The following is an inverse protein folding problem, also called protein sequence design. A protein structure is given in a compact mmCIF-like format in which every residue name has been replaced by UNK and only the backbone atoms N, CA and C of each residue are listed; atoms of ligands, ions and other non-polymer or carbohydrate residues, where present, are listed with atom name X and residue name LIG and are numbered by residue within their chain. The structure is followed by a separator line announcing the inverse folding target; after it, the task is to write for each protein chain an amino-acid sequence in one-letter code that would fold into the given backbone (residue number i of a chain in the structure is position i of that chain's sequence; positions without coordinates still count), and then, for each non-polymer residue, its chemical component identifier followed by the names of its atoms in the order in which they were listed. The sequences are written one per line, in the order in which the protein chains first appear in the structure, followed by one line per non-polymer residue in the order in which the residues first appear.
data_IF_127027436342
#
_entry.id   IF_127027436342
#
_cell.length_a   1.000
_cell.length_b   1.000
_cell.length_c   1.000
_cell.angle_alpha   90.00
_cell.angle_beta   90.00
_cell.angle_gamma   90.00
#
_symmetry.space_group_name_H-M   'P 1'
#
loop_
_entity.id
_entity.type
_entity.pdbx_description
1 polymer ?
#
# COMPACT_ATOMS: atom_id res chain seq x y z
N UNK A 1 8.93 -23.43 25.30
CA UNK A 1 9.58 -22.24 24.66
C UNK A 1 8.74 -21.01 24.98
N UNK A 2 7.15 -21.20 25.00
CA UNK A 2 6.45 -20.19 25.06
C UNK A 2 6.19 -19.64 26.85
N UNK A 3 6.46 -20.42 27.71
CA UNK A 3 6.93 -20.45 28.88
C UNK A 3 8.24 -19.24 29.33
N UNK A 4 9.24 -19.34 28.27
CA UNK A 4 10.53 -18.24 28.15
C UNK A 4 9.57 -16.96 27.62
N UNK A 5 8.68 -16.60 27.27
CA UNK A 5 8.11 -15.56 26.70
C UNK A 5 6.93 -15.04 27.54
N UNK A 6 6.16 -16.37 28.32
CA UNK A 6 5.28 -15.38 29.23
C UNK A 6 5.92 -15.04 30.92
N UNK A 7 7.18 -15.34 30.55
CA UNK A 7 8.21 -14.96 32.15
C UNK A 7 7.91 -13.30 32.31
N UNK A 8 8.02 -13.16 33.53
CA UNK A 8 7.62 -11.62 34.35
C UNK A 8 9.16 -10.90 33.94
N UNK A 9 10.30 -11.68 33.78
CA UNK A 9 11.33 -11.23 34.32
C UNK A 9 12.52 -12.01 33.25
N UNK A 10 13.50 -11.30 32.57
CA UNK A 10 14.75 -12.29 32.15
C UNK A 10 15.18 -13.36 32.83
N UNK A 11 15.17 -13.17 34.16
CA UNK A 11 16.09 -14.05 35.47
C UNK A 11 14.70 -15.56 34.93
N UNK A 12 13.66 -15.23 34.95
CA UNK A 12 12.86 -16.46 34.83
C UNK A 12 12.16 -16.96 33.44
N UNK A 13 12.85 -15.90 32.77
CA UNK A 13 13.03 -16.42 31.21
C UNK A 13 14.19 -17.78 31.42
N UNK A 14 15.44 -17.15 31.37
CA UNK A 14 16.26 -18.08 32.21
C UNK A 14 16.06 -19.30 32.43
N UNK A 15 15.92 -19.48 33.61
CA UNK A 15 15.15 -20.62 34.36
C UNK A 15 14.69 -21.77 33.50
N UNK A 16 13.54 -20.73 32.90
CA UNK A 16 12.19 -21.76 31.73
C UNK A 16 13.37 -22.03 30.55
N UNK A 17 14.29 -21.67 30.41
CA UNK A 17 15.02 -22.01 28.89
C UNK A 17 16.18 -23.19 29.57
N UNK A 18 16.73 -23.20 31.01
CA UNK A 18 17.47 -24.23 31.40
C UNK A 18 16.29 -25.38 31.59
N UNK A 19 15.23 -25.09 31.79
CA UNK A 19 14.16 -26.41 32.34
C UNK A 19 14.04 -27.25 30.45
N UNK A 20 14.03 -26.41 30.05
CA UNK A 20 13.90 -26.73 28.50
C UNK A 20 15.13 -27.28 27.72
N UNK A 21 16.09 -27.13 28.68
CA UNK A 21 17.25 -27.54 27.70
C UNK A 21 17.79 -28.91 28.64
N UNK A 22 17.40 -29.23 29.82
CA UNK A 22 17.23 -30.29 30.63
C UNK A 22 16.48 -31.54 30.04
N UNK A 23 15.07 -31.01 29.79
CA UNK A 23 14.15 -31.74 29.06
C UNK A 23 14.57 -32.36 27.72
N UNK A 24 14.97 -31.17 26.88
CA UNK A 24 14.92 -31.96 25.59
C UNK A 24 16.67 -32.93 25.88
N UNK A 25 17.39 -33.08 26.94
CA UNK A 25 18.09 -33.74 26.79
C UNK A 25 17.86 -35.01 27.61
N UNK A 26 16.92 -35.47 28.49
CA UNK A 26 16.45 -36.19 29.22
C UNK A 26 15.45 -37.00 27.94
N UNK A 27 14.73 -36.04 27.25
CA UNK A 27 14.37 -36.99 26.19
C UNK A 27 14.87 -37.72 25.24
N UNK A 28 16.24 -37.74 24.68
CA UNK A 28 17.34 -38.65 23.73
C UNK A 28 16.58 -38.49 22.41
N UNK A 29 15.96 -37.74 22.15
CA UNK A 29 15.48 -37.04 20.73
C UNK A 29 16.35 -36.25 19.75
N UNK A 30 17.23 -36.91 18.60
CA UNK A 30 18.38 -36.51 18.49
C UNK A 30 17.74 -34.71 17.67
N UNK A 31 16.35 -34.61 17.03
CA UNK A 31 15.77 -33.17 16.94
C UNK A 31 15.74 -32.45 17.85
N UNK A 32 15.48 -32.53 18.70
CA UNK A 32 15.42 -31.90 20.28
C UNK A 32 16.19 -31.57 20.89
N UNK A 33 17.22 -32.30 21.01
CA UNK A 33 18.78 -31.71 21.27
C UNK A 33 19.47 -30.77 20.21
N UNK A 34 19.28 -31.06 19.04
CA UNK A 34 19.71 -30.18 17.86
C UNK A 34 19.01 -28.97 18.21
N UNK A 35 17.18 -28.86 18.14
CA UNK A 35 16.79 -27.76 18.51
C UNK A 35 17.24 -27.01 19.59
N UNK A 36 17.46 -27.35 20.75
CA UNK A 36 18.19 -27.04 22.14
C UNK A 36 19.69 -26.41 21.98
N UNK A 37 20.46 -27.20 21.14
CA UNK A 37 21.66 -26.07 20.80
C UNK A 37 21.63 -25.39 19.89
N UNK A 38 20.43 -25.22 19.08
CA UNK A 38 20.36 -24.31 18.14
C UNK A 38 19.80 -23.28 18.67
N UNK A 39 18.70 -23.22 19.88
CA UNK A 39 18.39 -22.01 20.75
C UNK A 39 19.34 -21.31 21.84
N UNK A 40 19.99 -22.65 22.50
CA UNK A 40 21.67 -22.29 23.55
C UNK A 40 22.19 -20.86 22.40
N UNK A 41 22.83 -21.42 21.33
CA UNK A 41 23.28 -20.15 20.30
C UNK A 41 23.12 -18.93 20.42
N UNK A 42 21.36 -18.62 20.32
CA UNK A 42 20.68 -17.59 19.79
C UNK A 42 20.25 -17.22 21.39
N UNK A 43 20.34 -17.63 22.58
CA UNK A 43 20.04 -17.14 24.20
C UNK A 43 19.81 -16.03 24.14
N UNK A 44 21.02 -15.28 23.71
CA UNK A 44 21.36 -14.09 24.38
C UNK A 44 20.41 -13.45 22.72
N UNK A 45 19.93 -13.56 22.00
CA UNK A 45 19.12 -12.66 21.18
C UNK A 45 17.73 -12.95 21.84
N UNK A 46 17.38 -14.18 22.20
CA UNK A 46 15.80 -14.29 23.13
C UNK A 46 15.66 -13.75 24.44
N UNK A 47 16.63 -13.56 24.71
CA UNK A 47 16.65 -12.62 26.06
C UNK A 47 16.78 -11.54 25.83
N UNK A 48 16.94 -10.54 24.67
CA UNK A 48 16.89 -9.72 24.45
C UNK A 48 15.34 -9.13 24.51
N UNK A 49 14.46 -9.85 23.84
CA UNK A 49 13.38 -9.46 24.27
C UNK A 49 12.69 -8.76 25.60
N UNK A 50 13.57 -9.00 26.55
CA UNK A 50 13.31 -8.08 27.82
C UNK A 50 13.50 -7.09 28.07
N UNK A 51 14.94 -6.98 27.42
CA UNK A 51 15.34 -5.82 27.24
C UNK A 51 14.75 -4.69 26.54
N UNK A 52 14.24 -4.97 25.54
CA UNK A 52 13.45 -4.21 24.43
C UNK A 52 12.20 -3.96 24.75
N UNK A 53 11.74 -3.81 25.56
CA UNK A 53 10.12 -3.32 26.24
C UNK A 53 9.09 -4.63 25.37
N UNK A 54 9.71 -5.67 25.41
CA UNK A 54 9.12 -6.65 24.71
C UNK A 54 8.51 -6.96 23.19
N UNK A 55 9.42 -6.29 22.56
CA UNK A 55 9.59 -5.45 21.06
C UNK A 55 9.53 -7.12 20.22
N UNK A 56 8.35 -7.14 19.63
CA UNK A 56 7.92 -8.40 18.71
C UNK A 56 8.67 -8.46 17.02
N UNK A 57 8.86 -9.52 16.30
CA UNK A 57 9.21 -9.83 14.93
C UNK A 57 8.21 -9.84 14.08
N UNK A 58 7.19 -8.87 14.69
CA UNK A 58 5.66 -9.32 13.89
C UNK A 58 6.18 -8.27 12.46
N UNK A 59 6.65 -6.82 13.45
CA UNK A 59 7.05 -5.93 11.53
C UNK A 59 7.84 -6.64 10.62
N UNK A 60 9.10 -7.15 11.29
CA UNK A 60 10.06 -7.73 10.06
C UNK A 60 9.27 -8.74 9.56
N UNK A 61 8.22 -9.89 10.26
CA UNK A 61 7.40 -10.95 9.66
C UNK A 61 6.66 -10.13 8.68
N UNK A 62 6.05 -9.67 9.14
CA UNK A 62 4.51 -8.87 7.96
C UNK A 62 6.21 -8.59 6.32
N UNK A 63 6.82 -7.46 6.95
CA UNK A 63 7.58 -7.41 5.69
C UNK A 63 8.18 -8.25 4.94
N UNK A 64 8.53 -9.50 5.84
CA UNK A 64 9.31 -10.66 4.98
C UNK A 64 8.12 -11.56 4.43
N UNK A 65 7.01 -11.72 4.74
CA UNK A 65 5.80 -11.78 4.06
C UNK A 65 5.22 -11.36 2.79
N UNK A 66 5.50 -10.18 2.62
CA UNK A 66 5.54 -9.27 1.62
C UNK A 66 5.88 -9.53 0.52
N UNK A 67 7.25 -9.66 1.16
CA UNK A 67 8.64 -9.87 0.05
C UNK A 67 8.02 -11.45 -0.76
N UNK A 68 8.08 -12.69 0.12
CA UNK A 68 7.78 -13.62 -0.29
C UNK A 68 6.58 -13.96 -1.27
N UNK A 69 5.33 -12.69 -0.76
CA UNK A 69 4.27 -12.34 -1.97
C UNK A 69 4.40 -11.65 -3.29
N UNK A 70 5.59 -11.17 -3.29
CA UNK A 70 5.71 -10.56 -3.88
C UNK A 70 6.55 -11.40 -5.07
N UNK A 71 7.79 -11.89 -4.55
CA UNK A 71 8.60 -12.62 -5.38
C UNK A 71 7.79 -13.67 -5.67
N UNK A 72 6.53 -14.53 -5.14
CA UNK A 72 6.06 -15.54 -5.83
C UNK A 72 5.46 -15.15 -6.85
N UNK A 73 4.32 -14.03 -6.55
CA UNK A 73 3.39 -13.44 -7.67
C UNK A 73 4.66 -13.08 -8.85
N UNK A 74 5.53 -12.57 -8.87
CA UNK A 74 6.58 -12.64 -9.98
C UNK A 74 7.47 -14.05 -10.76
N UNK A 75 7.00 -15.08 -10.11
CA UNK A 75 7.33 -16.61 -10.44
C UNK A 75 8.97 -16.25 -10.07
N UNK A 76 9.94 -15.64 -9.62
CA UNK A 76 11.08 -15.39 -9.04
C UNK A 76 11.79 -14.15 -10.10
N UNK A 77 12.67 -13.61 -9.34
CA UNK A 77 13.48 -12.58 -10.13
C UNK A 77 15.06 -13.13 -10.52
N UNK A 78 15.35 -12.92 -11.71
CA UNK A 78 16.91 -13.04 -12.40
C UNK A 78 17.47 -11.90 -11.95
N UNK A 79 17.12 -10.99 -11.84
CA UNK A 79 17.73 -9.82 -11.81
C UNK A 79 17.33 -8.63 -10.60
N UNK A 80 18.38 -8.15 -9.12
CA UNK A 80 17.86 -7.89 -7.98
C UNK A 80 17.32 -6.66 -8.58
N UNK A 81 17.77 -5.40 -9.08
CA UNK A 81 17.20 -4.53 -9.71
C UNK A 81 15.64 -4.16 -9.81
N UNK A 82 15.22 -5.36 -10.47
CA UNK A 82 14.23 -5.66 -11.26
C UNK A 82 12.99 -6.26 -9.88
N UNK A 83 13.76 -6.69 -9.19
CA UNK A 83 13.17 -6.97 -7.82
C UNK A 83 12.55 -5.92 -6.81
N UNK A 84 14.18 -5.39 -6.52
CA UNK A 84 13.80 -4.02 -5.72
C UNK A 84 12.76 -3.10 -5.93
N UNK A 85 12.96 -2.59 -7.35
CA UNK A 85 11.80 -1.68 -7.75
C UNK A 85 10.67 -2.17 -7.63
N UNK A 86 9.95 -3.29 -8.03
CA UNK A 86 9.02 -4.21 -7.42
C UNK A 86 8.36 -4.08 -6.18
N UNK A 87 9.54 -4.25 -5.37
CA UNK A 87 9.61 -3.89 -3.86
C UNK A 87 9.01 -2.57 -3.08
N UNK A 88 10.04 -1.66 -3.87
CA UNK A 88 9.84 -0.17 -3.42
C UNK A 88 8.23 0.58 -4.00
N UNK A 89 7.99 -0.31 -5.30
CA UNK A 89 6.50 0.11 -6.11
C UNK A 89 5.24 -0.11 -5.13
N UNK A 90 5.22 -1.34 -4.20
CA UNK A 90 4.23 -2.10 -3.50
C UNK A 90 4.45 -1.81 -2.44
N UNK A 91 5.67 -1.57 -1.72
CA UNK A 91 5.79 -1.10 -0.08
C UNK A 91 5.50 0.52 -0.10
N UNK A 92 4.83 1.24 -0.94
CA UNK A 92 5.19 2.82 -1.10
C UNK A 92 6.48 3.41 -1.03
N UNK A 93 7.53 3.01 -1.15
CA UNK A 93 8.40 3.07 -1.42
C UNK A 93 8.92 4.29 -2.65
N UNK A 94 8.29 4.37 -3.62
CA UNK A 94 8.04 5.55 -4.64
C UNK A 94 7.37 6.53 -4.26
N UNK A 95 8.04 7.54 -4.55
CA UNK A 95 7.61 9.01 -4.51
C UNK A 95 7.17 9.14 -5.90
N UNK A 96 5.79 8.93 -6.50
CA UNK A 96 5.14 9.20 -7.70
C UNK A 96 5.65 10.56 -8.35
N UNK A 97 6.53 11.01 -8.97
CA UNK A 97 6.49 12.29 -9.17
C UNK A 97 5.41 12.45 -10.74
N UNK A 98 3.92 12.68 -10.39
CA UNK A 98 2.75 13.10 -11.03
C UNK A 98 3.37 14.01 -12.41
N UNK A 99 3.78 13.65 -13.21
CA UNK A 99 3.67 14.82 -14.80
C UNK A 99 2.08 14.29 -14.48
N UNK A 100 1.70 16.03 -14.20
CA UNK A 100 0.67 16.30 -14.91
C UNK A 100 0.04 16.18 -15.92
N UNK A 101 -0.86 14.72 -16.29
CA UNK A 101 -1.38 14.76 -17.98
C UNK A 101 -1.51 16.24 -18.58
N UNK A 102 -0.36 15.69 -19.46
CA UNK A 102 -0.32 16.83 -20.26
C UNK A 102 -1.80 17.22 -20.90
N UNK A 103 -2.44 18.28 -20.24
CA UNK A 103 -3.33 18.82 -20.77
C UNK A 103 -3.87 18.47 -22.61
N UNK A 104 -4.70 17.79 -22.57
CA UNK A 104 -5.14 18.01 -24.45
C UNK A 104 -5.70 18.88 -24.39
N UNK A 105 -5.19 20.09 -24.63
CA UNK A 105 -5.84 20.53 -25.14
C UNK A 105 -6.08 20.71 -26.85
N UNK A 106 -7.47 20.70 -27.46
CA UNK A 106 -7.94 20.38 -28.35
C UNK A 106 -6.96 20.51 -29.36
N UNK A 107 -6.08 20.03 -30.01
CA UNK A 107 -5.23 20.15 -31.17
C UNK A 107 -6.22 19.83 -31.79
N UNK A 108 -7.13 20.51 -32.54
CA UNK A 108 -7.97 20.43 -33.95
C UNK A 108 -6.52 19.98 -34.80
N UNK A 109 -7.01 18.92 -35.62
CA UNK A 109 -6.49 18.10 -36.55
C UNK A 109 -6.53 19.68 -37.83
N UNK A 110 -5.12 19.77 -38.11
CA UNK A 110 -5.19 20.78 -39.45
C UNK A 110 -5.98 21.09 -40.36
N UNK A 111 -7.05 19.88 -40.88
CA UNK A 111 -7.88 19.75 -41.50
C UNK A 111 -9.43 20.54 -40.82
N UNK A 112 -9.18 20.87 -40.06
CA UNK A 112 -10.32 20.89 -39.00
C UNK A 112 -10.53 22.78 -38.90
N UNK A 113 -9.26 23.11 -39.35
CA UNK A 113 -8.72 24.47 -38.92
C UNK A 113 -9.80 25.09 -39.63
N UNK A 114 -9.50 25.03 -40.99
CA UNK A 114 -10.03 26.10 -42.15
C UNK A 114 -11.65 25.20 -42.43
N UNK A 115 -12.55 24.55 -41.52
CA UNK A 115 -13.81 24.67 -41.60
C UNK A 115 -14.30 25.15 -41.04
N UNK A 116 -14.18 25.77 -39.93
CA UNK A 116 -14.77 26.33 -38.67
C UNK A 116 -14.69 27.91 -38.52
N UNK A 117 -14.08 29.16 -39.79
CA UNK A 117 -13.92 29.46 -40.40
C UNK A 117 -15.34 30.38 -41.01
N UNK A 118 -15.59 29.49 -41.59
CA UNK A 118 -16.77 30.12 -42.70
C UNK A 118 -18.11 30.25 -42.18
N UNK A 119 -18.55 29.29 -40.81
CA UNK A 119 -19.26 28.22 -40.57
C UNK A 119 -20.29 29.09 -38.87
N UNK A 120 -19.09 29.62 -38.51
CA UNK A 120 -19.29 30.62 -37.04
C UNK A 120 -19.72 31.82 -37.15
N UNK A 121 -19.95 32.71 -38.33
CA UNK A 121 -20.25 33.82 -39.11
C UNK A 121 -22.02 33.30 -39.13
N UNK A 122 -22.36 32.28 -39.56
CA UNK A 122 -23.51 32.08 -40.21
C UNK A 122 -24.04 31.66 -38.91
N UNK A 123 -23.82 30.54 -38.40
CA UNK A 123 -24.76 30.54 -36.90
C UNK A 123 -24.99 31.45 -36.27
N UNK A 124 -23.92 32.77 -35.65
CA UNK A 124 -23.99 33.59 -34.93
C UNK A 124 -25.33 34.47 -35.15
N UNK A 125 -25.42 34.62 -36.89
CA UNK A 125 -27.01 35.60 -37.45
C UNK A 125 -27.60 34.91 -37.08
N UNK A 126 -28.25 33.41 -36.68
CA UNK A 126 -29.37 32.70 -36.50
C UNK A 126 -29.99 32.37 -35.39
N UNK A 127 -28.56 32.53 -34.12
CA UNK A 127 -29.15 32.61 -33.02
C UNK A 127 -29.49 33.98 -32.46
N UNK A 128 -29.25 35.53 -32.78
CA UNK A 128 -29.50 36.69 -32.54
C UNK A 128 -30.60 36.93 -33.11
N UNK A 129 -31.23 36.32 -33.94
CA UNK A 129 -32.63 36.42 -34.61
C UNK A 129 -33.81 35.32 -33.52
N UNK A 130 -33.33 34.62 -32.83
CA UNK A 130 -34.08 33.68 -32.04
C UNK A 130 -34.60 34.11 -30.82
N UNK A 131 -33.28 34.65 -30.18
CA UNK A 131 -33.91 35.63 -28.74
C UNK A 131 -34.71 37.00 -28.83
N UNK A 132 -34.70 37.71 -30.30
CA UNK A 132 -35.97 38.72 -29.64
C UNK A 132 -37.14 38.04 -29.87
N UNK A 133 -37.55 37.62 -30.24
CA UNK A 133 -39.56 36.77 -30.63
C UNK A 133 -39.53 35.68 -28.94
N UNK A 134 -38.43 35.37 -27.90
CA UNK A 134 -39.01 34.48 -27.36
C UNK A 134 -38.93 35.34 -25.88
N UNK A 135 -38.42 36.15 -25.93
CA UNK A 135 -38.01 37.03 -24.40
C UNK A 135 -39.48 37.60 -23.46
N UNK A 136 -40.31 37.63 -24.53
CA UNK A 136 -41.58 38.57 -24.07
C UNK A 136 -43.03 37.67 -23.42
N UNK A 137 -42.42 36.90 -22.94
CA UNK A 137 -43.34 35.21 -22.00
C UNK A 137 -42.98 34.72 -21.13
N UNK A 138 -42.01 35.00 -20.43
CA UNK A 138 -41.72 34.19 -19.24
C UNK A 138 -41.65 35.07 -17.96
N UNK A 139 -42.28 36.09 -17.77
CA UNK A 139 -42.28 37.04 -16.21
C UNK A 139 -43.88 36.31 -15.83
N UNK A 140 -44.27 35.36 -15.56
CA UNK A 140 -45.08 35.04 -14.69
C UNK A 140 -45.09 33.19 -14.06
N UNK A 141 -45.06 33.03 -12.81
CA UNK A 141 -44.77 31.96 -12.21
C UNK A 141 -43.42 31.75 -11.98
N UNK A 142 -42.83 31.69 -10.75
CA UNK A 142 -43.11 31.06 -9.41
C UNK A 142 -42.27 30.45 -8.94
N UNK A 143 -40.95 30.77 -7.69
CA UNK A 143 -40.73 30.16 -6.43
C UNK A 143 -41.33 29.06 -5.95
N UNK A 144 -39.98 28.76 -5.64
CA UNK A 144 -40.25 27.54 -4.74
C UNK A 144 -39.10 26.71 -4.07
N UNK A 145 -38.34 27.38 -3.06
CA UNK A 145 -37.38 26.39 -2.74
C UNK A 145 -37.57 25.30 -1.67
N UNK A 146 -36.95 24.25 -1.36
CA UNK A 146 -36.82 23.30 -0.27
C UNK A 146 -36.35 21.89 -0.71
N UNK A 147 -35.65 21.47 0.19
CA UNK A 147 -35.30 20.01 0.85
C UNK A 147 -34.21 19.45 0.40
N UNK A 148 -33.06 19.36 0.94
CA UNK A 148 -32.64 18.22 1.49
C UNK A 148 -31.63 17.93 2.61
N UNK A 149 -32.57 17.34 3.93
CA UNK A 149 -31.58 17.19 5.29
C UNK A 149 -32.30 15.63 5.45
#
# INVERSE_FOLDING_TARGET
MRAVYRAGNEKAARDALADFYDVARAADIPEAVRLARTIRRWEEAVLAYYRSDRLSNARTEAINGLMKKIKRVGHGFRNLNNYRLRLLLHCGGVNWQHQPAARLEDVLPRSLRRAGEVDLREAGRRVAARKTVGETRIHRMGSIDSIQK
#
